data_IF_608008442420
#
_entry.id   IF_608008442420
#
_cell.length_a   1.000
_cell.length_b   1.000
_cell.length_c   1.000
_cell.angle_alpha   90.00
_cell.angle_beta   90.00
_cell.angle_gamma   90.00
#
_symmetry.space_group_name_H-M   'P 1'
#
loop_
_entity.id
_entity.type
_entity.pdbx_description
1 polymer ?
#
# COMPACT_ATOMS: atom_id res chain seq x y z
N UNK A 1 15.48 4.63 -3.33
CA UNK A 1 15.29 4.37 -4.71
C UNK A 1 14.61 2.91 -5.31
N UNK A 2 15.66 2.39 -5.32
CA UNK A 2 15.67 0.85 -5.99
C UNK A 2 14.63 0.02 -5.50
N UNK A 3 14.73 -0.04 -3.58
CA UNK A 3 13.98 -0.72 -3.12
C UNK A 3 12.43 -0.37 -3.02
N UNK A 4 12.03 0.71 -3.35
CA UNK A 4 10.57 0.89 -3.65
C UNK A 4 10.06 0.54 -4.51
N UNK A 5 10.95 0.27 -5.80
CA UNK A 5 10.52 0.11 -7.17
C UNK A 5 10.71 -1.75 -6.95
N UNK A 6 11.48 -2.15 -6.21
CA UNK A 6 11.68 -3.85 -6.20
C UNK A 6 9.94 -4.27 -5.50
N UNK A 7 9.63 -3.16 -4.00
CA UNK A 7 8.28 -3.60 -2.90
C UNK A 7 7.11 -3.69 -4.47
N UNK A 8 7.21 -2.01 -5.32
CA UNK A 8 5.89 -2.33 -6.46
C UNK A 8 5.93 -3.30 -7.21
N UNK A 9 6.93 -4.03 -7.75
CA UNK A 9 7.33 -5.50 -8.44
C UNK A 9 6.66 -6.45 -7.52
N UNK A 10 6.95 -6.48 -6.37
CA UNK A 10 6.77 -7.67 -5.44
C UNK A 10 5.06 -7.64 -5.49
N UNK A 11 4.68 -6.47 -5.01
CA UNK A 11 3.32 -6.22 -5.05
C UNK A 11 2.40 -6.94 -6.57
N UNK A 12 3.00 -6.07 -7.90
CA UNK A 12 2.36 -6.93 -9.29
C UNK A 12 2.20 -8.31 -9.40
N UNK A 13 3.64 -8.94 -8.56
CA UNK A 13 3.94 -10.36 -9.07
C UNK A 13 2.19 -11.15 -7.95
N UNK A 14 2.33 -10.63 -6.57
CA UNK A 14 1.27 -10.99 -5.46
C UNK A 14 -0.09 -10.94 -6.77
N UNK A 15 -0.55 -9.60 -7.04
CA UNK A 15 -1.88 -9.51 -7.64
C UNK A 15 -1.92 -10.25 -9.07
N UNK A 16 -0.87 -10.89 -9.44
CA UNK A 16 -0.98 -11.47 -10.80
C UNK A 16 -1.29 -13.34 -10.05
N UNK A 17 -0.50 -13.93 -9.38
CA UNK A 17 -0.88 -14.50 -8.28
C UNK A 17 -2.36 -15.14 -8.21
N UNK A 18 -3.20 -13.95 -7.25
CA UNK A 18 -4.22 -13.33 -7.18
C UNK A 18 -5.15 -14.01 -8.06
N UNK A 19 -4.69 -13.69 -9.32
CA UNK A 19 -5.97 -13.49 -10.64
C UNK A 19 -5.95 -15.01 -11.40
N UNK A 20 -4.76 -15.41 -10.98
CA UNK A 20 -4.38 -17.17 -11.94
C UNK A 20 -4.52 -18.32 -11.24
N UNK A 21 -4.82 -18.33 -9.73
CA UNK A 21 -4.75 -19.22 -8.44
C UNK A 21 -6.40 -19.67 -8.51
N UNK A 22 -6.44 -21.00 -8.05
CA UNK A 22 -7.97 -21.73 -7.68
C UNK A 22 -8.12 -22.02 -6.18
N UNK A 23 -9.22 -22.28 -5.47
CA UNK A 23 -9.09 -23.26 -4.20
C UNK A 23 -8.83 -22.29 -3.27
N UNK A 24 -7.89 -23.30 -1.94
CA UNK A 24 -7.96 -22.79 -0.62
C UNK A 24 -6.40 -21.87 -0.65
N UNK A 25 -5.77 -21.83 -2.01
CA UNK A 25 -4.42 -21.26 -1.59
C UNK A 25 -4.48 -19.97 -2.45
N UNK A 26 -5.94 -19.68 -3.47
CA UNK A 26 -6.65 -18.31 -3.74
C UNK A 26 -6.86 -17.45 -2.04
N UNK A 27 -7.92 -18.24 -0.98
CA UNK A 27 -8.47 -17.29 -0.45
C UNK A 27 -6.74 -17.03 0.68
N UNK A 28 -6.05 -17.96 0.82
CA UNK A 28 -4.89 -17.25 1.61
C UNK A 28 -3.95 -16.44 0.55
N UNK A 29 -3.61 -15.93 -0.61
CA UNK A 29 -3.23 -14.96 -1.34
C UNK A 29 -3.86 -13.69 -1.55
N UNK A 30 -5.46 -13.78 -1.05
CA UNK A 30 -6.63 -13.11 -0.60
C UNK A 30 -6.50 -12.04 0.45
N UNK A 31 -6.15 -12.81 1.71
CA UNK A 31 -5.93 -12.52 3.02
C UNK A 31 -4.19 -11.69 3.00
N UNK A 32 -3.68 -12.45 2.38
CA UNK A 32 -2.29 -11.90 2.06
C UNK A 32 -2.59 -10.33 1.69
N UNK A 33 -2.93 -10.26 0.49
CA UNK A 33 -3.38 -9.44 -0.32
C UNK A 33 -4.28 -7.83 1.12
N UNK A 34 -4.99 -8.49 1.62
CA UNK A 34 -5.60 -7.90 2.45
C UNK A 34 -4.81 -7.08 3.68
N UNK A 35 -3.98 -7.93 4.18
CA UNK A 35 -2.88 -7.31 5.58
C UNK A 35 -2.04 -6.73 5.00
N UNK A 36 -1.25 -7.17 3.67
CA UNK A 36 -0.19 -6.13 3.08
C UNK A 36 -1.34 -5.31 2.60
N UNK A 37 -2.18 -4.82 2.10
CA UNK A 37 -2.67 -3.21 1.87
C UNK A 37 -3.45 -2.44 2.61
N UNK A 38 -3.39 -3.08 4.04
CA UNK A 38 -3.76 -2.21 5.60
C UNK A 38 -2.18 -2.08 5.89
N UNK A 39 -1.28 -2.76 6.14
CA UNK A 39 0.06 -2.01 6.17
C UNK A 39 0.56 -1.20 5.50
N UNK A 40 0.77 -1.12 3.96
CA UNK A 40 0.98 -0.43 3.23
C UNK A 40 0.10 0.86 3.37
N UNK A 41 -1.15 0.60 3.61
CA UNK A 41 -2.17 2.14 4.24
C UNK A 41 -1.84 2.64 5.42
N UNK A 42 -1.43 2.26 6.17
CA UNK A 42 -0.86 2.88 7.51
C UNK A 42 0.69 3.14 7.79
N UNK A 43 1.38 2.72 6.53
CA UNK A 43 2.66 3.00 6.20
C UNK A 43 2.82 4.44 5.61
N UNK A 44 1.81 4.62 4.21
CA UNK A 44 1.72 5.88 4.15
C UNK A 44 0.97 6.95 4.89
N UNK A 45 -0.15 6.64 5.70
CA UNK A 45 -0.59 7.59 6.93
C UNK A 45 0.58 8.06 7.81
N UNK A 46 1.36 7.23 8.29
CA UNK A 46 1.89 7.57 9.00
C UNK A 46 2.86 8.58 8.53
N UNK A 47 3.72 7.84 7.83
CA UNK A 47 4.51 9.32 6.60
C UNK A 47 4.13 10.35 6.52
N UNK A 48 2.84 10.45 5.74
CA UNK A 48 2.14 11.56 5.88
C UNK A 48 1.82 12.75 7.14
N UNK A 49 1.51 12.00 8.35
CA UNK A 49 1.72 12.37 9.68
C UNK A 49 2.82 13.16 9.89
N UNK A 50 3.81 12.18 10.00
CA UNK A 50 5.15 12.70 10.06
C UNK A 50 5.58 14.11 9.54
N UNK A 51 5.78 13.76 8.23
CA UNK A 51 6.14 14.86 7.31
C UNK A 51 4.65 16.10 7.27
N UNK A 52 3.59 15.83 7.53
CA UNK A 52 3.01 17.05 8.45
C UNK A 52 3.59 17.99 9.33
N UNK A 53 3.91 17.09 10.38
CA UNK A 53 3.95 17.90 11.61
C UNK A 53 5.49 18.04 11.58
N UNK A 54 6.30 17.65 10.75
CA UNK A 54 7.68 18.59 10.23
C UNK A 54 7.78 19.98 9.39
N UNK A 55 6.61 19.71 8.24
CA UNK A 55 6.07 20.91 7.64
C UNK A 55 5.68 22.01 8.63
N UNK A 56 5.25 21.81 10.16
CA UNK A 56 5.14 22.44 10.72
C UNK A 56 5.40 22.88 11.85
N UNK A 57 6.92 22.73 11.64
CA UNK A 57 8.04 22.61 12.76
C UNK A 57 7.24 22.29 14.25
N UNK A 58 6.78 20.77 14.09
CA UNK A 58 6.89 19.93 15.58
C UNK A 58 7.86 19.26 15.46
N UNK A 59 8.33 18.74 14.06
CA UNK A 59 9.02 17.57 14.31
C UNK A 59 10.43 18.21 13.42
N UNK A 60 11.53 17.79 13.96
CA UNK A 60 12.58 18.56 13.28
C UNK A 60 13.22 17.23 12.19
N UNK A 61 13.34 17.82 10.83
CA UNK A 61 13.76 16.92 10.06
C UNK A 61 14.08 17.68 8.85
N UNK A 62 15.22 17.35 8.68
CA UNK A 62 16.11 17.53 7.14
C UNK A 62 15.24 17.38 6.24
N UNK A 63 14.45 18.00 5.91
CA UNK A 63 13.52 17.60 4.74
C UNK A 63 13.77 19.03 3.11
N UNK A 64 13.75 18.78 2.62
CA UNK A 64 13.88 20.24 1.30
C UNK A 64 12.29 20.70 1.59
N UNK A 65 12.18 21.77 0.92
CA UNK A 65 10.40 22.05 0.83
C UNK A 65 9.83 21.49 -0.19
N UNK A 66 10.86 21.38 -1.17
CA UNK A 66 9.93 20.40 -2.37
C UNK A 66 9.55 18.96 -2.49
N UNK A 67 11.01 18.41 -1.56
CA UNK A 67 10.67 16.95 -1.59
C UNK A 67 9.62 16.65 -0.48
N UNK A 68 9.65 17.68 0.34
CA UNK A 68 8.24 17.71 1.56
C UNK A 68 7.03 18.29 0.88
N UNK A 69 6.85 18.45 -0.19
CA UNK A 69 5.37 18.71 -1.07
C UNK A 69 5.33 17.83 -1.93
N UNK A 70 6.01 17.28 -2.83
CA UNK A 70 5.99 15.85 -3.47
C UNK A 70 5.71 14.57 -2.52
N UNK A 71 6.10 14.53 -1.27
CA UNK A 71 5.73 13.58 -0.86
C UNK A 71 4.44 13.65 -0.24
N UNK A 72 3.85 14.49 0.45
CA UNK A 72 2.35 14.79 0.89
C UNK A 72 1.71 14.57 -0.23
N UNK A 73 1.88 15.56 -1.59
CA UNK A 73 1.20 15.55 -2.51
C UNK A 73 0.41 14.67 -3.53
N UNK A 74 1.34 13.91 -3.72
CA UNK A 74 1.84 12.83 -4.71
C UNK A 74 2.39 11.44 -3.71
N UNK A 75 3.57 11.21 -2.96
CA UNK A 75 3.83 10.23 -3.03
C UNK A 75 3.44 9.53 -1.47
N UNK A 76 2.97 9.90 -0.75
CA UNK A 76 2.52 9.17 0.37
C UNK A 76 0.90 8.63 0.40
N UNK A 77 0.36 9.84 -0.46
CA UNK A 77 -1.40 9.14 -1.20
C UNK A 77 -1.29 8.10 -1.62
N UNK A 78 0.08 8.30 -3.11
CA UNK A 78 -0.17 7.07 -3.91
C UNK A 78 0.54 6.07 -2.89
N UNK A 79 0.91 5.75 -2.01
CA UNK A 79 1.42 4.32 -1.28
C UNK A 79 -0.33 4.00 -1.00
N UNK A 80 -0.82 4.78 0.15
CA UNK A 80 -2.18 4.79 0.20
C UNK A 80 -3.39 3.93 -0.30
N UNK A 81 -3.34 4.88 -1.41
CA UNK A 81 -4.18 4.46 -2.61
C UNK A 81 -3.95 2.90 -3.20
N UNK A 82 -2.78 2.71 -3.15
CA UNK A 82 -1.92 1.38 -3.10
C UNK A 82 -2.21 0.55 -2.15
N UNK A 83 -1.97 0.50 -1.15
CA UNK A 83 -2.63 -0.18 0.01
C UNK A 83 -4.10 -0.74 0.05
N UNK A 84 -4.97 0.62 -0.12
CA UNK A 84 -6.40 0.31 -0.24
C UNK A 84 -7.00 -0.13 -1.39
N UNK A 85 -6.38 -0.53 -2.85
CA UNK A 85 -6.33 -1.25 -4.04
C UNK A 85 -6.42 -2.80 -3.14
N UNK A 86 -5.23 -3.12 -2.69
CA UNK A 86 -4.86 -4.73 -2.75
C UNK A 86 -5.92 -4.99 -1.42
N UNK A 87 -6.20 -3.72 -0.55
CA UNK A 87 -7.53 -4.39 0.32
C UNK A 87 -8.53 -4.75 -0.53
N UNK A 88 -9.08 -4.30 -1.55
CA UNK A 88 -9.83 -4.39 -2.22
C UNK A 88 -10.02 -5.44 -3.12
N UNK A 89 -8.90 -5.68 -4.12
CA UNK A 89 -8.65 -6.73 -4.64
C UNK A 89 -8.85 -8.11 -3.54
N UNK A 90 -8.10 -8.17 -2.14
CA UNK A 90 -8.29 -9.70 -1.64
C UNK A 90 -10.01 -9.83 -1.00
N UNK A 91 -10.44 -8.36 -0.96
CA UNK A 91 -11.54 -8.55 -0.23
C UNK A 91 -12.92 -8.98 -1.27
N UNK A 92 -12.60 -8.76 -2.26
CA UNK A 92 -13.28 -8.88 -4.09
C UNK A 92 -13.06 -10.40 -4.02
N UNK A 93 -12.08 -10.81 -4.10
CA UNK A 93 -11.70 -11.92 -4.21
C UNK A 93 -12.41 -13.01 -3.15
N UNK A 94 -12.42 -13.13 -1.62
CA UNK A 94 -13.29 -13.93 -0.67
C UNK A 94 -14.61 -13.80 -1.03
N UNK A 95 -15.11 -12.69 -1.39
CA UNK A 95 -16.77 -12.29 -1.46
C UNK A 95 -16.97 -13.87 -2.76
N UNK A 96 -16.19 -13.40 -4.18
CA UNK A 96 -16.14 -13.85 -5.05
C UNK A 96 -16.02 -15.52 -5.25
N UNK A 97 -15.34 -16.10 -3.86
CA UNK A 97 -15.29 -17.32 -3.60
C UNK A 97 -16.25 -17.92 -2.39
N UNK A 98 -17.23 -16.85 -1.94
CA UNK A 98 -18.26 -17.63 -0.93
C UNK A 98 -19.51 -17.36 -1.84
N UNK A 99 -19.66 -17.20 -3.45
CA UNK A 99 -20.29 -16.98 -4.17
C UNK A 99 -20.45 -18.67 -5.05
N UNK A 100 -19.61 -19.38 -4.84
CA UNK A 100 -19.40 -20.41 -5.94
C UNK A 100 -19.02 -21.82 -4.91
#
# INVERSE_FOLDING_TARGET
MWATGFVKLAGAVLLLLLLGRRGSFRRLLAWICMVAGVLIFLYGLANFVTISLAGLNVLDFDLSRHAMVWRLVFWEPFWMAGGWLYFAAGRKRIAAGEAD
#
